data_IF_776696268143
#
_entry.id   IF_776696268143
#
_cell.length_a   1.000
_cell.length_b   1.000
_cell.length_c   1.000
_cell.angle_alpha   90.00
_cell.angle_beta   90.00
_cell.angle_gamma   90.00
#
_symmetry.space_group_name_H-M   'P 1'
#
loop_
_entity.id
_entity.type
_entity.pdbx_description
1 polymer ?
#
# COMPACT_ATOMS: atom_id res chain seq x y z
N UNK A 1 19.63 40.87 -16.23
CA UNK A 1 20.21 39.34 -16.15
C UNK A 1 18.38 38.58 -16.62
N UNK A 2 18.30 38.10 -17.79
CA UNK A 2 17.31 37.31 -18.27
C UNK A 2 17.03 36.02 -17.62
N UNK A 3 15.76 36.33 -16.73
CA UNK A 3 15.22 34.86 -16.51
C UNK A 3 14.96 33.97 -17.22
N UNK A 4 16.02 32.50 -17.09
CA UNK A 4 15.31 31.46 -18.43
C UNK A 4 14.88 30.66 -17.62
N UNK A 5 12.94 30.74 -17.97
CA UNK A 5 12.46 30.09 -18.02
C UNK A 5 12.82 28.46 -18.10
N UNK A 6 13.09 27.24 -17.43
CA UNK A 6 13.53 26.02 -18.00
C UNK A 6 12.14 25.32 -17.88
N UNK A 7 11.83 24.92 -19.15
CA UNK A 7 10.47 23.25 -19.53
C UNK A 7 11.08 22.38 -18.81
N UNK A 8 10.56 22.18 -17.62
CA UNK A 8 10.75 20.60 -17.22
C UNK A 8 10.20 19.95 -17.93
N UNK A 9 10.62 18.53 -18.39
CA UNK A 9 9.58 17.77 -18.87
C UNK A 9 10.37 16.58 -18.43
N UNK A 10 8.75 15.72 -18.37
CA UNK A 10 8.79 14.31 -17.32
C UNK A 10 10.12 13.02 -18.42
N UNK A 11 10.18 12.18 -17.57
CA UNK A 11 10.99 10.91 -18.77
C UNK A 11 10.32 10.60 -19.36
N UNK A 12 9.86 9.98 -20.53
CA UNK A 12 9.65 9.82 -21.59
C UNK A 12 8.66 7.97 -21.55
N UNK A 13 9.12 7.53 -20.69
CA UNK A 13 8.46 6.15 -19.92
C UNK A 13 7.47 6.86 -19.15
N UNK A 14 7.17 7.58 -18.48
CA UNK A 14 6.15 8.44 -18.11
C UNK A 14 5.10 8.21 -19.25
N UNK A 15 4.90 8.55 -20.56
CA UNK A 15 4.73 8.75 -21.36
C UNK A 15 3.50 8.11 -21.64
N UNK A 16 3.55 6.45 -21.22
CA UNK A 16 2.37 5.14 -21.11
C UNK A 16 1.65 5.46 -19.49
N UNK A 17 1.59 6.02 -18.57
CA UNK A 17 1.32 5.78 -17.38
C UNK A 17 -0.14 7.20 -17.56
N UNK A 18 -0.92 6.15 -17.86
CA UNK A 18 -2.02 6.62 -17.49
C UNK A 18 -2.66 7.07 -15.87
N UNK A 19 -3.52 8.08 -15.62
CA UNK A 19 -4.19 8.09 -14.63
C UNK A 19 -5.27 6.93 -13.95
N UNK A 20 -4.82 6.30 -12.80
CA UNK A 20 -5.45 5.26 -12.19
C UNK A 20 -6.75 5.43 -12.17
N UNK A 21 -7.47 4.25 -12.91
CA UNK A 21 -9.12 4.08 -13.05
C UNK A 21 -10.22 4.50 -11.68
N UNK A 22 -9.65 4.16 -10.48
CA UNK A 22 -10.34 4.37 -9.43
C UNK A 22 -9.74 5.58 -8.83
N UNK A 23 -8.81 6.24 -9.26
CA UNK A 23 -8.62 7.82 -8.53
C UNK A 23 -10.05 8.56 -9.14
N UNK A 24 -10.37 8.52 -10.56
CA UNK A 24 -11.26 8.93 -11.08
C UNK A 24 -12.75 8.37 -10.36
N UNK A 25 -12.79 7.12 -10.26
CA UNK A 25 -14.36 6.69 -9.43
C UNK A 25 -14.32 6.84 -8.23
N UNK A 26 -13.32 6.98 -7.51
CA UNK A 26 -13.53 7.58 -5.74
C UNK A 26 -13.81 9.18 -5.96
N UNK A 27 -13.41 10.32 -7.07
CA UNK A 27 -13.95 11.28 -7.20
C UNK A 27 -15.42 11.29 -7.12
N UNK A 28 -15.55 10.83 -8.26
CA UNK A 28 -16.77 10.22 -8.46
C UNK A 28 -18.31 10.38 -7.41
N UNK A 29 -17.82 8.96 -6.24
CA UNK A 29 -18.51 8.44 -5.32
C UNK A 29 -18.35 9.68 -4.22
N UNK A 30 -16.96 10.07 -4.10
CA UNK A 30 -17.22 11.21 -3.26
C UNK A 30 -17.82 12.83 -3.13
N UNK A 31 -17.85 12.83 -4.70
CA UNK A 31 -19.44 13.90 -4.96
C UNK A 31 -20.73 13.62 -4.92
N UNK A 32 -21.07 11.88 -5.50
CA UNK A 32 -22.25 11.31 -5.45
C UNK A 32 -22.39 11.74 -3.44
N UNK A 33 -21.90 11.08 -2.25
CA UNK A 33 -21.89 11.11 -1.36
C UNK A 33 -22.27 12.77 -0.50
N UNK A 34 -21.05 13.55 -0.89
CA UNK A 34 -21.57 15.04 -0.72
C UNK A 34 -22.89 15.40 -1.29
N UNK A 35 -23.46 14.75 -1.99
CA UNK A 35 -24.93 15.12 -2.54
C UNK A 35 -25.97 14.57 -1.96
N UNK A 36 -25.79 13.69 -0.88
CA UNK A 36 -26.66 12.88 -0.28
C UNK A 36 -26.64 11.59 -0.36
N UNK A 37 -26.32 11.00 -1.51
CA UNK A 37 -26.41 9.59 -2.20
C UNK A 37 -25.99 8.57 -1.37
N UNK A 38 -26.88 7.45 -1.52
CA UNK A 38 -26.68 6.62 -0.58
C UNK A 38 -25.56 5.59 -1.88
N UNK A 39 -24.41 5.55 -1.82
CA UNK A 39 -23.29 4.92 -2.68
C UNK A 39 -23.20 3.16 -2.32
N UNK A 40 -23.25 2.15 -2.56
CA UNK A 40 -22.90 1.20 -2.09
C UNK A 40 -21.72 0.70 -3.02
N UNK A 41 -20.60 0.60 -1.94
CA UNK A 41 -19.19 0.29 -2.84
C UNK A 41 -19.26 -1.11 -3.24
N UNK A 42 -19.11 -1.61 -4.00
CA UNK A 42 -18.46 -3.16 -4.37
C UNK A 42 -17.42 -3.19 -5.25
N UNK A 43 -17.10 -2.13 -5.80
CA UNK A 43 -15.68 -2.10 -6.82
C UNK A 43 -14.64 -2.05 -6.36
N UNK A 44 -14.05 -2.00 -5.07
CA UNK A 44 -12.80 -2.30 -4.24
C UNK A 44 -13.01 -3.05 -3.29
N UNK A 45 -11.72 -4.46 -4.01
CA UNK A 45 -11.52 -5.29 -3.00
C UNK A 45 -10.72 -5.16 -1.76
N UNK A 46 -11.11 -3.72 -0.94
CA UNK A 46 -10.43 -3.76 0.65
C UNK A 46 -11.35 -4.51 1.52
N UNK A 47 -10.76 -5.58 2.02
CA UNK A 47 -11.15 -5.83 3.32
C UNK A 47 -11.94 -5.20 4.23
N UNK A 48 -13.33 -5.09 4.62
CA UNK A 48 -13.97 -4.26 5.53
C UNK A 48 -13.60 -4.75 7.44
N UNK A 49 -12.89 -5.49 7.51
CA UNK A 49 -12.86 -6.11 8.78
C UNK A 49 -11.44 -5.87 9.29
N UNK A 50 -11.15 -5.17 10.75
CA UNK A 50 -9.50 -5.01 10.59
C UNK A 50 -8.79 -6.30 10.71
N UNK A 51 -7.39 -5.91 10.85
CA UNK A 51 -6.05 -7.27 11.09
C UNK A 51 -6.40 -7.36 12.13
N UNK A 52 -6.38 -8.72 12.61
CA UNK A 52 -6.23 -9.70 13.86
C UNK A 52 -5.92 -8.96 14.70
N UNK A 53 -6.32 -9.15 16.05
CA UNK A 53 -5.97 -8.14 17.31
C UNK A 53 -4.23 -9.13 17.43
N UNK A 54 -3.69 -10.29 17.40
CA UNK A 54 -2.70 -10.34 17.65
C UNK A 54 -1.67 -10.27 16.65
N UNK A 55 -2.36 -9.65 15.05
CA UNK A 55 -0.51 -8.89 14.69
C UNK A 55 -1.01 -8.01 15.14
N UNK A 56 -1.82 -6.99 15.49
CA UNK A 56 -1.48 -5.62 16.05
C UNK A 56 -0.49 -5.51 17.22
N UNK A 57 -0.79 -6.24 18.39
CA UNK A 57 -0.31 -5.98 19.49
C UNK A 57 0.92 -6.60 18.93
N UNK A 58 1.10 -7.77 17.88
CA UNK A 58 3.11 -8.22 17.64
C UNK A 58 3.64 -6.91 17.21
N UNK A 59 2.90 -6.26 16.17
CA UNK A 59 3.54 -4.99 15.68
C UNK A 59 4.13 -3.67 16.86
N UNK A 60 2.88 -3.61 17.92
CA UNK A 60 2.72 -2.28 19.09
C UNK A 60 4.24 -2.89 20.07
N UNK A 61 4.88 -4.48 20.14
CA UNK A 61 5.63 -4.85 20.69
C UNK A 61 6.55 -4.66 19.76
N UNK A 62 6.74 -5.46 18.82
CA UNK A 62 8.18 -4.52 17.38
C UNK A 62 8.52 -3.33 17.65
N UNK A 63 7.35 -2.44 17.29
CA UNK A 63 7.75 -0.79 17.68
C UNK A 63 8.34 -0.32 18.59
N UNK A 64 8.30 -1.09 19.74
CA UNK A 64 9.38 -0.50 20.83
C UNK A 64 10.26 -1.27 21.34
N UNK A 65 10.47 -1.93 20.24
CA UNK A 65 12.16 -2.54 20.26
C UNK A 65 13.00 -1.51 19.71
N UNK A 66 14.24 -1.02 20.92
CA UNK A 66 15.09 -0.03 20.27
C UNK A 66 15.74 -0.36 19.02
N UNK A 67 16.19 -1.94 19.04
CA UNK A 67 17.29 -2.29 17.86
C UNK A 67 16.79 -2.65 16.75
N UNK A 68 15.52 -2.70 16.90
CA UNK A 68 14.67 -2.88 15.97
C UNK A 68 14.37 -1.60 14.84
N UNK A 69 14.96 -0.60 14.66
CA UNK A 69 14.47 0.60 13.91
C UNK A 69 16.01 0.78 12.84
N UNK A 70 16.90 -0.26 13.13
CA UNK A 70 17.99 0.24 12.19
C UNK A 70 17.50 -0.51 10.58
N UNK A 71 18.90 -0.11 9.52
CA UNK A 71 18.85 -0.94 8.34
C UNK A 71 18.10 -2.12 8.45
N UNK A 72 17.58 -2.94 7.78
CA UNK A 72 17.32 -4.05 7.45
C UNK A 72 17.95 -4.41 6.11
N UNK A 73 18.24 -5.82 6.16
CA UNK A 73 18.84 -6.84 5.15
C UNK A 73 17.94 -6.57 3.49
N UNK A 74 18.71 -5.98 2.39
CA UNK A 74 17.85 -5.81 1.24
C UNK A 74 16.79 -6.95 1.06
N UNK A 75 16.67 -8.15 1.36
CA UNK A 75 16.04 -9.54 1.04
C UNK A 75 15.37 -9.54 2.57
N UNK A 76 15.06 -8.69 3.18
CA UNK A 76 14.30 -9.08 4.75
C UNK A 76 14.83 -9.97 5.31
N UNK A 77 14.40 -9.87 6.90
CA UNK A 77 15.12 -10.41 8.05
C UNK A 77 14.54 -12.23 7.63
N UNK A 78 15.92 -12.82 8.07
CA UNK A 78 15.71 -14.08 7.94
C UNK A 78 14.64 -15.23 8.63
N UNK A 79 13.99 -14.42 9.88
CA UNK A 79 12.43 -15.32 10.51
C UNK A 79 11.67 -15.13 9.59
N UNK A 80 10.98 -13.70 8.83
CA UNK A 80 10.40 -13.73 8.11
C UNK A 80 10.05 -14.70 7.33
N UNK A 81 11.05 -14.27 6.17
CA UNK A 81 11.05 -15.94 5.21
C UNK A 81 11.04 -17.06 5.89
N UNK A 82 11.75 -17.43 6.54
CA UNK A 82 11.58 -19.25 7.66
C UNK A 82 10.23 -18.84 7.45
N UNK A 83 9.13 -17.98 8.48
CA UNK A 83 8.06 -18.27 8.41
C UNK A 83 7.10 -18.28 6.79
N UNK A 84 7.73 -17.46 6.06
CA UNK A 84 6.84 -17.34 4.81
C UNK A 84 7.19 -19.40 4.01
N UNK A 85 8.38 -19.75 3.96
CA UNK A 85 8.20 -20.78 3.57
C UNK A 85 7.72 -22.12 4.17
N UNK A 86 7.94 -21.62 5.90
CA UNK A 86 6.78 -22.89 6.66
C UNK A 86 5.57 -22.61 6.39
N UNK A 87 4.48 -21.89 6.20
CA UNK A 87 3.51 -21.11 5.43
C UNK A 87 3.35 -21.99 4.60
N UNK A 88 4.39 -22.26 3.37
CA UNK A 88 3.96 -22.15 1.92
C UNK A 88 3.86 -24.09 2.02
N UNK A 89 4.99 -24.69 2.72
CA UNK A 89 5.31 -25.83 3.41
C UNK A 89 4.03 -26.34 4.05
N UNK A 90 3.06 -26.00 4.85
CA UNK A 90 2.09 -26.39 5.65
C UNK A 90 0.62 -26.44 5.53
N UNK A 91 0.41 -25.47 4.41
CA UNK A 91 -0.94 -25.52 3.66
C UNK A 91 -0.53 -25.74 1.82
N UNK A 92 0.63 -26.07 1.14
CA UNK A 92 0.29 -26.05 -0.81
C UNK A 92 1.72 -27.04 -0.47
N UNK A 93 2.33 -27.58 0.70
CA UNK A 93 3.35 -28.43 0.21
C UNK A 93 5.06 -28.39 -0.25
N UNK A 94 5.08 -27.20 -0.41
CA UNK A 94 5.83 -26.52 -1.73
C UNK A 94 7.17 -25.64 -0.61
#
# INVERSE_FOLDING_TARGET
MQNQVYKMMPAERLSAVSEYYFSRKLKEVAAMNAAGKDVISLGVGSPDMPPSQACIERLCQEAQNPDGHGYMPYVGIPQLREAFASWYRKWYGV
#
